data_IF_902895681521
#
_entry.id   IF_902895681521
#
_cell.length_a   1.000
_cell.length_b   1.000
_cell.length_c   1.000
_cell.angle_alpha   90.00
_cell.angle_beta   90.00
_cell.angle_gamma   90.00
#
_symmetry.space_group_name_H-M   'P 1'
#
loop_
_entity.id
_entity.type
_entity.pdbx_description
1 polymer ?
#
# COMPACT_ATOMS: atom_id res chain seq x y z
N UNK A 1 -26.31 7.55 -16.72
CA UNK A 1 -25.98 8.75 -17.19
C UNK A 1 -24.51 8.73 -16.82
N UNK A 2 -23.67 9.44 -17.49
CA UNK A 2 -22.15 9.96 -16.90
C UNK A 2 -22.38 11.54 -16.19
N UNK A 3 -22.48 11.29 -14.72
CA UNK A 3 -22.46 12.61 -14.12
C UNK A 3 -20.65 13.24 -13.79
N UNK A 4 -20.69 14.72 -14.52
CA UNK A 4 -19.43 15.25 -13.91
C UNK A 4 -19.14 15.23 -12.27
N UNK A 5 -17.70 14.89 -12.05
CA UNK A 5 -17.24 14.80 -10.56
C UNK A 5 -16.07 15.46 -10.96
N UNK A 6 -15.39 16.74 -10.19
CA UNK A 6 -14.08 17.25 -9.96
C UNK A 6 -13.92 18.05 -8.71
N UNK A 7 -13.37 18.62 -8.73
CA UNK A 7 -12.41 19.12 -7.40
C UNK A 7 -13.31 19.83 -6.41
N UNK A 8 -14.55 20.47 -7.45
CA UNK A 8 -15.74 21.59 -6.71
C UNK A 8 -16.29 19.95 -5.81
N UNK A 9 -16.96 19.24 -6.16
CA UNK A 9 -17.60 18.17 -5.78
C UNK A 9 -16.83 17.49 -5.03
N UNK A 10 -15.79 17.65 -4.92
CA UNK A 10 -14.70 16.86 -4.02
C UNK A 10 -14.58 17.88 -2.79
N UNK A 11 -14.43 18.73 -2.92
CA UNK A 11 -14.57 20.06 -1.69
C UNK A 11 -15.50 19.83 -1.16
N UNK A 12 -16.65 19.56 -1.47
CA UNK A 12 -18.22 19.59 -0.57
C UNK A 12 -18.48 17.93 -0.08
N UNK A 13 -18.14 17.18 -0.39
CA UNK A 13 -18.03 15.91 -0.15
C UNK A 13 -17.80 15.45 0.84
N UNK A 14 -18.05 14.06 1.34
CA UNK A 14 -17.37 13.83 3.13
C UNK A 14 -16.38 12.93 2.28
N UNK A 15 -15.18 13.22 3.30
CA UNK A 15 -14.09 12.74 2.72
C UNK A 15 -13.76 12.02 4.26
N UNK A 16 -13.22 10.79 4.35
CA UNK A 16 -12.74 10.06 5.13
C UNK A 16 -11.26 9.51 4.82
N UNK A 17 -10.47 9.67 5.86
CA UNK A 17 -8.81 9.55 6.17
C UNK A 17 -8.76 7.82 6.78
N UNK A 18 -7.35 7.54 6.31
CA UNK A 18 -6.87 6.06 6.56
C UNK A 18 -5.87 6.10 6.93
N UNK A 19 -4.77 6.42 8.04
CA UNK A 19 -3.49 6.60 8.11
C UNK A 19 -2.68 5.52 8.23
N UNK A 20 -1.93 4.75 8.10
CA UNK A 20 -0.94 3.77 8.21
C UNK A 20 0.81 4.51 8.42
N UNK A 21 0.78 4.91 10.25
CA UNK A 21 2.35 5.72 10.51
C UNK A 21 2.77 4.57 10.21
N UNK A 22 4.62 5.20 9.53
CA UNK A 22 5.81 4.19 9.84
C UNK A 22 6.34 4.32 10.83
N UNK A 23 7.48 4.76 11.26
CA UNK A 23 8.20 5.00 12.43
C UNK A 23 7.32 5.51 13.94
N UNK A 24 7.73 5.30 14.70
CA UNK A 24 7.52 5.75 16.16
C UNK A 24 7.50 6.85 15.85
N UNK A 25 6.81 8.05 15.85
CA UNK A 25 6.82 9.65 15.96
C UNK A 25 6.58 10.27 14.49
N UNK A 26 6.78 9.23 13.63
CA UNK A 26 6.03 9.42 12.22
C UNK A 26 4.36 9.89 12.66
N UNK A 27 3.75 10.92 11.59
CA UNK A 27 2.41 11.39 12.21
C UNK A 27 2.36 11.75 10.88
N UNK A 28 1.90 10.84 9.86
CA UNK A 28 1.25 11.68 8.28
C UNK A 28 0.04 12.75 8.49
N UNK A 29 0.44 13.33 7.30
CA UNK A 29 -0.62 14.72 7.12
C UNK A 29 -0.79 14.99 5.75
N UNK A 30 -1.88 15.59 5.99
CA UNK A 30 -3.02 16.00 4.61
C UNK A 30 -3.04 17.39 5.15
N UNK A 31 -3.10 18.16 3.42
CA UNK A 31 -3.59 19.40 4.06
C UNK A 31 -4.55 19.86 2.52
N UNK A 32 -5.41 20.43 2.81
CA UNK A 32 -6.56 20.93 1.93
C UNK A 32 -6.44 22.47 1.21
N UNK A 33 -5.73 22.53 0.20
CA UNK A 33 -5.50 23.79 -0.52
C UNK A 33 -6.65 24.23 -1.18
N UNK A 34 -7.12 25.42 -1.11
CA UNK A 34 -8.28 26.12 -1.47
C UNK A 34 -7.97 27.20 -2.67
N UNK A 35 -8.67 27.96 -3.43
CA UNK A 35 -8.34 28.73 -4.06
C UNK A 35 -8.71 30.13 -3.55
N UNK A 36 -8.56 31.33 -3.39
CA UNK A 36 -9.77 32.60 -3.37
C UNK A 36 -11.18 32.55 -2.67
N UNK A 37 -11.76 31.82 -3.77
CA UNK A 37 -13.25 31.62 -4.05
C UNK A 37 -13.44 30.11 -3.28
N UNK A 38 -12.92 29.73 -2.54
CA UNK A 38 -13.02 28.89 -1.63
C UNK A 38 -13.32 27.17 -2.38
N UNK A 39 -12.75 27.53 -3.58
CA UNK A 39 -13.36 25.75 -4.16
C UNK A 39 -11.35 25.12 -4.05
N UNK A 40 -11.60 24.15 -3.97
CA UNK A 40 -10.43 23.01 -3.80
C UNK A 40 -9.42 23.02 -4.63
N UNK A 41 -8.27 23.08 -4.43
CA UNK A 41 -7.52 23.25 -5.40
C UNK A 41 -6.59 22.17 -5.44
N UNK A 42 -6.44 21.67 -4.71
CA UNK A 42 -5.09 20.67 -4.67
C UNK A 42 -5.38 20.01 -3.07
N UNK A 43 -5.27 18.43 -3.37
CA UNK A 43 -4.97 17.74 -2.07
C UNK A 43 -3.57 17.38 -1.63
N UNK A 44 -3.32 17.63 -0.26
CA UNK A 44 -1.51 17.81 0.02
C UNK A 44 -1.41 16.32 0.71
N UNK A 45 -0.63 15.71 0.68
CA UNK A 45 -0.38 14.02 1.46
C UNK A 45 0.93 14.34 1.78
N UNK A 46 1.38 14.58 3.08
CA UNK A 46 2.75 14.52 3.31
C UNK A 46 2.76 13.21 4.24
N UNK A 47 3.31 11.57 3.79
CA UNK A 47 3.16 10.84 4.85
C UNK A 47 4.15 10.56 5.82
N UNK A 48 5.18 11.43 5.63
CA UNK A 48 6.35 11.12 6.75
C UNK A 48 6.84 12.81 7.20
N UNK A 49 6.42 12.82 8.00
CA UNK A 49 6.69 14.00 8.54
C UNK A 49 7.66 14.28 9.64
N UNK A 50 8.73 13.26 9.20
CA UNK A 50 10.52 13.67 10.26
C UNK A 50 11.33 13.86 9.77
N UNK A 51 11.65 14.76 10.23
CA UNK A 51 12.97 15.82 9.58
C UNK A 51 13.62 15.36 9.35
N UNK A 52 14.42 14.03 9.39
CA UNK A 52 15.81 13.54 9.15
C UNK A 52 15.47 13.23 8.32
N UNK A 53 16.87 12.86 7.46
CA UNK A 53 17.26 12.22 5.95
C UNK A 53 16.80 10.68 6.01
N UNK A 54 17.38 9.88 7.39
CA UNK A 54 16.65 8.48 7.44
C UNK A 54 15.15 8.22 7.90
N UNK A 55 14.59 9.25 8.42
CA UNK A 55 13.25 9.41 9.23
C UNK A 55 12.27 7.95 8.38
N UNK A 56 11.73 8.01 7.29
CA UNK A 56 11.40 7.20 6.54
C UNK A 56 11.84 6.31 5.39
N UNK A 57 13.18 6.04 5.39
CA UNK A 57 13.67 5.59 4.14
C UNK A 57 13.77 4.13 4.07
N UNK A 58 13.08 3.77 5.71
CA UNK A 58 12.80 1.52 5.25
C UNK A 58 11.12 1.65 5.03
N UNK A 59 10.46 2.67 5.47
CA UNK A 59 9.12 2.36 5.61
C UNK A 59 8.08 2.80 4.40
N UNK A 60 7.15 2.37 4.22
CA UNK A 60 5.79 2.86 3.13
C UNK A 60 4.63 3.72 4.05
N UNK A 61 4.86 4.75 4.91
CA UNK A 61 3.93 5.71 5.24
C UNK A 61 2.94 5.81 4.16
N UNK A 62 1.58 5.77 4.80
CA UNK A 62 0.42 5.76 3.54
C UNK A 62 -1.10 6.62 4.19
N UNK A 63 -1.55 7.12 2.99
CA UNK A 63 -2.56 7.88 3.15
C UNK A 63 -3.23 7.18 2.53
N UNK A 64 -4.49 6.52 2.62
CA UNK A 64 -5.61 6.50 1.98
C UNK A 64 -6.89 7.60 2.32
N UNK A 65 -7.35 8.24 1.56
CA UNK A 65 -8.38 9.17 1.65
C UNK A 65 -9.98 8.56 0.77
N UNK A 66 -10.92 8.12 0.92
CA UNK A 66 -12.01 8.05 0.85
C UNK A 66 -12.89 9.01 0.67
N UNK A 67 -13.76 9.59 -0.64
CA UNK A 67 -14.75 10.33 -0.85
C UNK A 67 -15.93 10.07 -1.29
N UNK A 68 -17.34 10.10 -0.59
CA UNK A 68 -18.55 9.58 -0.66
C UNK A 68 -19.27 10.44 -1.88
N UNK A 69 -19.34 10.13 -3.15
CA UNK A 69 -20.33 10.69 -3.94
C UNK A 69 -21.83 10.68 -3.48
N UNK A 70 -22.39 11.31 -3.87
CA UNK A 70 -23.77 11.52 -3.49
C UNK A 70 -24.63 10.76 -4.17
N UNK A 71 -24.54 9.62 -5.12
CA UNK A 71 -24.67 9.11 -5.66
C UNK A 71 -24.05 7.26 -5.92
N UNK A 72 -24.74 6.41 -6.27
CA UNK A 72 -23.83 5.15 -6.79
C UNK A 72 -23.58 5.29 -7.75
N UNK A 73 -22.28 4.68 -8.20
CA UNK A 73 -22.17 4.76 -9.63
C UNK A 73 -21.18 3.15 -9.72
N UNK A 74 -21.35 2.81 -11.11
CA UNK A 74 -20.50 1.74 -11.63
C UNK A 74 -19.45 1.86 -12.56
N UNK A 75 -18.91 2.85 -12.77
CA UNK A 75 -17.48 3.16 -13.44
C UNK A 75 -17.60 4.38 -13.38
N UNK A 76 -16.14 4.80 -13.52
CA UNK A 76 -15.04 6.26 -13.53
C UNK A 76 -14.63 6.17 -15.10
N UNK A 77 -14.38 7.43 -15.03
CA UNK A 77 -13.42 7.73 -16.32
C UNK A 77 -13.34 8.91 -16.16
N UNK A 78 -12.19 9.68 -16.90
CA UNK A 78 -11.73 11.05 -16.52
C UNK A 78 -10.21 10.66 -16.18
N UNK A 79 -9.88 12.15 -15.68
CA UNK A 79 -8.06 12.08 -15.45
C UNK A 79 -8.45 13.00 -13.82
N UNK A 80 -7.23 12.89 -13.40
CA UNK A 80 -6.33 13.72 -12.77
C UNK A 80 -5.02 14.01 -12.55
N UNK A 81 -4.30 14.86 -11.80
CA UNK A 81 -3.01 15.35 -11.95
C UNK A 81 -2.30 14.51 -10.54
N UNK A 82 -1.20 14.21 -10.55
CA UNK A 82 -0.40 13.46 -9.64
C UNK A 82 1.15 14.41 -9.74
N UNK A 83 1.53 14.82 -8.38
CA UNK A 83 3.11 15.43 -8.92
C UNK A 83 3.49 15.39 -7.28
N UNK A 84 4.90 15.67 -7.36
CA UNK A 84 5.41 15.46 -6.13
C UNK A 84 6.30 16.59 -5.76
N UNK A 85 6.19 17.30 -4.86
CA UNK A 85 7.09 18.50 -4.39
C UNK A 85 7.86 18.23 -3.41
N UNK A 86 9.29 18.10 -3.44
CA UNK A 86 10.36 17.57 -2.67
C UNK A 86 11.75 17.35 -3.71
N UNK A 87 12.78 17.39 -3.02
CA UNK A 87 13.96 16.85 -3.69
C UNK A 87 14.69 15.70 -4.26
N UNK A 88 12.94 14.89 -4.06
CA UNK A 88 13.66 13.10 -4.56
C UNK A 88 12.69 12.79 -5.98
N UNK A 89 11.69 13.58 -6.16
CA UNK A 89 10.03 13.16 -6.62
C UNK A 89 9.66 11.73 -6.30
N UNK A 90 8.50 11.77 -6.09
CA UNK A 90 7.74 10.61 -5.49
C UNK A 90 7.99 9.72 -7.16
N UNK A 91 8.17 8.64 -6.85
CA UNK A 91 7.88 7.44 -7.98
C UNK A 91 6.30 7.08 -7.85
N UNK A 92 6.13 7.03 -8.89
CA UNK A 92 4.53 6.51 -9.51
C UNK A 92 4.41 4.91 -8.92
N UNK A 93 5.77 4.30 -8.57
CA UNK A 93 5.59 2.69 -9.11
C UNK A 93 6.51 2.26 -7.89
N UNK A 94 5.24 1.23 -7.09
CA UNK A 94 6.03 0.46 -6.26
C UNK A 94 6.92 -0.97 -7.39
N UNK A 95 8.18 -0.96 -6.95
CA UNK A 95 8.88 -2.39 -7.44
C UNK A 95 8.83 -2.16 -9.30
N UNK A 96 8.66 -0.99 -9.89
CA UNK A 96 8.27 -1.47 -11.33
C UNK A 96 7.19 -1.82 -11.82
N UNK A 97 6.24 -2.54 -11.11
CA UNK A 97 4.83 -3.18 -11.63
C UNK A 97 3.73 -2.35 -11.06
N UNK A 98 1.85 -2.12 -11.81
CA UNK A 98 1.12 -1.73 -11.11
C UNK A 98 0.40 -2.63 -10.32
N UNK A 99 -0.39 -2.03 -9.67
CA UNK A 99 -1.07 -2.90 -8.20
C UNK A 99 -2.55 -2.96 -8.93
N UNK A 100 -2.94 -4.37 -8.53
CA UNK A 100 -4.65 -4.76 -8.69
C UNK A 100 -5.47 -4.31 -7.74
N UNK A 101 -4.49 -4.09 -6.55
CA UNK A 101 -5.21 -4.67 -4.88
C UNK A 101 -4.98 -3.14 -3.93
N UNK A 102 -5.82 -3.23 -2.74
CA UNK A 102 -5.36 -1.72 -1.97
C UNK A 102 -4.44 -2.66 -1.18
N UNK A 103 -4.12 -1.44 -0.46
CA UNK A 103 -3.00 -1.98 0.75
C UNK A 103 -3.42 -2.33 1.92
N UNK A 104 -4.63 -1.72 1.91
CA UNK A 104 -5.09 -1.92 3.63
C UNK A 104 -5.59 -3.33 3.35
N UNK A 105 -6.19 -4.12 2.40
CA UNK A 105 -6.84 -5.28 2.29
C UNK A 105 -5.24 -6.11 3.19
N UNK A 106 -4.04 -5.79 3.06
CA UNK A 106 -3.01 -6.72 3.65
C UNK A 106 -2.42 -5.92 5.07
N UNK A 107 -3.48 -5.11 5.56
CA UNK A 107 -3.29 -4.92 6.67
C UNK A 107 -3.46 -5.64 7.80
N UNK A 108 -4.10 -6.57 7.44
CA UNK A 108 -4.48 -7.97 8.55
C UNK A 108 -3.47 -9.00 7.19
N UNK A 109 -2.95 -10.08 7.72
CA UNK A 109 -2.49 -11.08 7.34
C UNK A 109 -0.98 -10.74 7.21
N UNK A 110 -0.19 -10.96 8.10
CA UNK A 110 0.81 -12.05 8.04
C UNK A 110 1.56 -12.68 6.94
N UNK A 111 2.94 -12.60 6.87
CA UNK A 111 3.67 -12.66 5.41
C UNK A 111 3.95 -14.46 5.26
N UNK A 112 3.89 -15.68 4.79
CA UNK A 112 4.25 -16.31 4.51
C UNK A 112 6.16 -16.44 4.25
N UNK A 113 6.63 -17.74 4.52
CA UNK A 113 8.49 -18.03 4.46
C UNK A 113 8.03 -18.81 2.98
N UNK A 114 8.95 -18.95 2.53
CA UNK A 114 9.65 -20.41 1.62
C UNK A 114 10.11 -21.27 1.79
N UNK A 115 9.38 -21.92 3.04
CA UNK A 115 9.79 -23.43 3.10
C UNK A 115 9.79 -24.51 2.20
N UNK A 116 10.20 -25.19 1.96
CA UNK A 116 10.19 -26.06 1.03
C UNK A 116 8.60 -26.43 0.84
N UNK A 117 8.20 -27.23 -0.17
CA UNK A 117 6.62 -27.49 -0.25
C UNK A 117 6.03 -28.08 0.42
N UNK A 118 4.99 -27.88 1.37
CA UNK A 118 4.22 -28.80 2.72
C UNK A 118 4.38 -28.82 3.87
N UNK A 119 4.71 -27.94 4.47
CA UNK A 119 4.66 -27.71 6.24
C UNK A 119 3.74 -26.50 6.86
N UNK A 120 2.99 -26.92 8.03
CA UNK A 120 2.69 -26.09 8.77
C UNK A 120 2.44 -26.31 10.29
N UNK A 121 2.97 -25.94 11.20
CA UNK A 121 2.46 -26.82 12.61
C UNK A 121 3.42 -26.15 13.59
N UNK A 122 2.70 -26.09 14.79
CA UNK A 122 2.58 -25.37 16.51
C UNK A 122 3.80 -26.71 17.20
N UNK A 123 4.73 -26.05 18.03
CA UNK A 123 5.63 -26.33 18.90
C UNK A 123 6.98 -25.66 19.32
N UNK A 124 7.59 -26.09 20.82
CA UNK A 124 8.70 -25.06 21.38
C UNK A 124 9.79 -25.08 20.23
N UNK A 125 10.09 -23.60 20.59
CA UNK A 125 11.89 -23.44 20.22
C UNK A 125 12.76 -23.65 20.43
N UNK A 126 13.11 -23.42 19.32
CA UNK A 126 15.12 -23.79 19.25
C UNK A 126 16.00 -23.03 20.10
N UNK A 127 16.87 -23.74 21.01
CA UNK A 127 17.63 -22.77 21.51
C UNK A 127 18.77 -21.85 21.75
N UNK A 128 19.42 -20.51 21.13
CA UNK A 128 20.15 -20.00 21.26
C UNK A 128 21.87 -20.89 21.80
N UNK A 129 22.58 -21.16 21.26
CA UNK A 129 23.62 -21.81 21.27
C UNK A 129 24.86 -21.36 20.75
N UNK A 130 25.24 -19.87 21.00
CA UNK A 130 26.68 -19.20 20.70
C UNK A 130 26.97 -18.35 21.42
N UNK A 131 28.30 -17.68 20.96
CA UNK A 131 29.03 -16.44 21.72
C UNK A 131 28.58 -15.11 21.23
N UNK A 132 28.22 -14.13 22.40
CA UNK A 132 27.24 -12.63 21.79
C UNK A 132 28.32 -11.84 21.23
N UNK A 133 29.28 -12.08 20.80
CA UNK A 133 30.01 -11.30 19.79
C UNK A 133 29.79 -11.50 18.48
N UNK A 134 30.77 -11.07 17.71
CA UNK A 134 31.35 -10.83 16.61
C UNK A 134 31.67 -12.20 15.55
N UNK A 135 31.84 -13.33 16.09
CA UNK A 135 32.38 -14.16 16.01
C UNK A 135 31.79 -15.03 14.84
N UNK A 136 32.17 -15.70 13.22
CA UNK A 136 31.13 -16.31 12.62
C UNK A 136 30.63 -15.29 11.72
N UNK A 137 30.43 -13.93 11.90
CA UNK A 137 29.03 -13.18 11.25
C UNK A 137 30.11 -12.37 9.73
N UNK A 138 31.24 -12.46 9.75
CA UNK A 138 31.75 -12.39 8.28
C UNK A 138 31.17 -13.12 7.13
N UNK A 139 30.67 -14.45 7.22
CA UNK A 139 29.93 -15.04 5.95
C UNK A 139 29.53 -15.92 6.45
N UNK A 140 28.98 -16.56 5.52
CA UNK A 140 27.84 -17.85 5.64
C UNK A 140 28.76 -19.05 5.92
N UNK A 141 29.92 -19.42 5.20
CA UNK A 141 30.96 -20.80 5.84
C UNK A 141 31.64 -20.35 7.25
N UNK A 142 31.82 -18.77 7.48
CA UNK A 142 32.14 -18.71 8.97
C UNK A 142 31.55 -19.29 9.89
N UNK A 143 30.00 -18.69 9.89
CA UNK A 143 28.91 -19.17 10.40
C UNK A 143 28.70 -20.44 10.33
N UNK A 144 28.93 -21.44 9.41
CA UNK A 144 28.93 -23.02 9.45
C UNK A 144 30.21 -23.11 10.21
N UNK A 145 31.22 -22.81 9.82
CA UNK A 145 32.41 -23.65 10.82
C UNK A 145 32.22 -23.32 12.16
N UNK A 146 31.28 -22.14 12.48
CA UNK A 146 31.59 -21.85 14.11
C UNK A 146 30.10 -22.80 14.44
N UNK A 147 29.41 -23.09 13.94
CA UNK A 147 28.51 -24.37 14.30
C UNK A 147 28.70 -25.49 14.58
N UNK A 148 29.81 -26.02 13.44
CA UNK A 148 30.33 -27.43 13.34
C UNK A 148 31.20 -27.32 14.16
N UNK A 149 32.02 -26.35 15.16
CA UNK A 149 32.85 -26.43 16.02
C UNK A 149 32.25 -26.49 17.62
N UNK A 150 31.24 -25.66 17.69
CA UNK A 150 30.17 -26.09 18.64
C UNK A 150 29.83 -27.72 18.85
N UNK A 151 30.25 -28.10 19.86
CA UNK A 151 29.29 -29.19 20.02
C UNK A 151 27.74 -29.62 20.30
N UNK A 152 26.98 -27.97 20.33
CA UNK A 152 25.39 -28.05 20.88
C UNK A 152 25.08 -27.45 19.32
N UNK A 153 25.70 -26.86 19.11
CA UNK A 153 24.69 -26.31 17.75
C UNK A 153 24.83 -27.49 16.72
N UNK A 154 23.63 -27.22 16.05
CA UNK A 154 22.54 -28.34 14.74
C UNK A 154 21.95 -27.56 13.74
N UNK A 155 21.78 -26.01 13.99
CA UNK A 155 21.33 -25.11 13.52
C UNK A 155 21.85 -23.76 13.05
N UNK A 156 22.03 -23.15 12.23
CA UNK A 156 22.36 -21.49 12.10
C UNK A 156 22.02 -21.03 10.80
N UNK A 157 21.53 -19.69 11.18
CA UNK A 157 20.97 -19.27 10.55
C UNK A 157 21.92 -17.67 10.10
N UNK A 158 22.43 -17.74 8.99
CA UNK A 158 23.23 -16.32 8.52
C UNK A 158 22.27 -14.87 8.17
N UNK A 159 22.27 -13.73 8.46
CA UNK A 159 21.87 -12.81 8.25
C UNK A 159 22.75 -11.90 7.48
N UNK A 160 22.83 -11.53 6.22
CA UNK A 160 23.43 -10.70 5.45
C UNK A 160 23.83 -9.43 5.95
N UNK A 161 22.76 -8.74 6.30
CA UNK A 161 22.49 -7.56 6.83
C UNK A 161 21.86 -6.43 7.43
N UNK A 162 22.06 -6.28 8.97
CA UNK A 162 23.63 -6.31 9.37
C UNK A 162 24.19 -7.90 9.14
N UNK A 163 25.29 -8.00 8.78
CA UNK A 163 26.11 -9.13 9.25
C UNK A 163 25.93 -9.63 10.52
N UNK A 164 24.95 -11.33 10.40
CA UNK A 164 25.01 -12.02 11.91
C UNK A 164 24.68 -13.19 12.01
N UNK A 165 25.11 -13.82 12.75
CA UNK A 165 25.66 -15.11 12.78
C UNK A 165 24.79 -15.90 13.68
N UNK A 166 23.33 -16.48 13.50
CA UNK A 166 22.78 -17.20 15.09
C UNK A 166 22.49 -18.47 15.32
N UNK A 167 23.69 -19.02 15.88
CA UNK A 167 23.85 -20.74 16.09
C UNK A 167 22.76 -20.94 17.34
N UNK A 168 22.02 -22.29 17.07
CA UNK A 168 20.64 -22.73 17.40
C UNK A 168 21.03 -24.25 17.61
N UNK A 169 20.34 -24.40 18.60
CA UNK A 169 20.18 -25.64 19.59
C UNK A 169 18.63 -26.28 19.15
N UNK A 170 18.37 -27.26 18.38
CA UNK A 170 16.83 -28.07 18.15
C UNK A 170 16.96 -29.10 18.07
N UNK A 171 15.73 -29.41 18.88
CA UNK A 171 15.56 -30.85 19.10
C UNK A 171 15.66 -31.38 18.02
N UNK A 172 14.79 -30.87 16.92
CA UNK A 172 14.51 -31.43 15.86
C UNK A 172 14.59 -30.61 14.48
N UNK A 173 16.21 -30.58 14.11
CA UNK A 173 17.20 -30.11 13.23
C UNK A 173 16.45 -29.84 11.91
N UNK A 174 15.74 -31.07 11.22
CA UNK A 174 14.92 -31.09 10.36
C UNK A 174 13.87 -30.18 9.77
N UNK A 175 13.00 -29.57 11.03
CA UNK A 175 11.97 -28.83 10.94
C UNK A 175 12.56 -27.82 11.92
N UNK A 176 13.13 -26.63 12.10
CA UNK A 176 13.62 -26.23 12.88
C UNK A 176 12.76 -24.90 13.00
N UNK A 177 11.96 -24.47 14.07
CA UNK A 177 11.38 -23.46 14.85
C UNK A 177 11.80 -22.20 15.17
N UNK A 178 12.05 -21.10 14.74
CA UNK A 178 12.98 -20.09 14.71
C UNK A 178 11.79 -18.65 14.94
N UNK A 179 11.52 -18.23 16.36
CA UNK A 179 10.81 -17.22 16.36
C UNK A 179 10.76 -16.00 16.88
N UNK A 180 12.30 -15.80 17.23
CA UNK A 180 13.27 -14.92 17.13
C UNK A 180 14.63 -14.92 16.57
N UNK A 181 15.09 -13.71 16.04
CA UNK A 181 16.12 -13.66 15.84
C UNK A 181 17.40 -13.42 16.49
N UNK A 182 18.81 -12.95 16.71
CA UNK A 182 19.62 -12.70 17.63
C UNK A 182 19.74 -11.64 18.16
N UNK A 183 19.03 -10.49 17.42
CA UNK A 183 18.30 -9.29 17.79
C UNK A 183 17.22 -8.38 18.66
N UNK A 184 16.67 -9.83 18.83
CA UNK A 184 15.24 -10.19 19.70
C UNK A 184 13.98 -10.09 18.53
N UNK A 185 14.16 -9.98 17.26
CA UNK A 185 13.27 -9.21 16.14
C UNK A 185 12.89 -10.50 16.44
N UNK A 186 11.82 -10.62 15.57
CA UNK A 186 11.24 -12.34 14.90
C UNK A 186 11.82 -12.39 13.59
N UNK A 187 12.26 -13.47 13.19
CA UNK A 187 13.13 -14.10 11.82
C UNK A 187 12.16 -13.48 10.69
N UNK A 188 10.75 -13.76 10.59
CA UNK A 188 9.98 -13.40 9.72
C UNK A 188 9.92 -11.83 9.37
N UNK A 189 10.47 -11.00 9.99
CA UNK A 189 10.29 -9.56 9.65
C UNK A 189 11.86 -9.47 9.18
N UNK A 190 13.28 -9.88 9.89
CA UNK A 190 14.06 -10.19 9.37
C UNK A 190 14.16 -10.60 8.09
N UNK A 191 14.11 -11.31 7.20
CA UNK A 191 13.70 -11.96 6.20
C UNK A 191 13.08 -11.40 5.56
N UNK A 192 12.21 -10.35 5.79
CA UNK A 192 11.55 -9.18 4.86
C UNK A 192 12.16 -8.41 4.33
N UNK A 193 13.27 -7.68 5.58
CA UNK A 193 14.32 -6.41 5.23
C UNK A 193 15.47 -6.43 4.14
N UNK A 194 15.39 -8.13 4.45
CA UNK A 194 16.64 -8.47 3.60
C UNK A 194 16.65 -9.15 2.31
N UNK A 195 15.10 -9.29 1.76
CA UNK A 195 14.51 -9.39 0.55
C UNK A 195 14.05 -7.79 -0.43
N UNK A 196 13.45 -6.97 0.57
CA UNK A 196 13.34 -5.28 0.25
C UNK A 196 14.69 -4.94 -0.03
N UNK A 197 16.23 -4.90 0.54
CA UNK A 197 16.98 -4.99 0.23
C UNK A 197 18.12 -5.35 -0.48
N UNK A 198 17.37 -6.18 -1.56
CA UNK A 198 17.59 -7.19 -2.74
C UNK A 198 17.30 -6.30 -4.45
N UNK A 199 16.42 -5.22 -4.42
CA UNK A 199 15.71 -4.34 -4.93
C UNK A 199 16.73 -3.06 -4.84
N UNK A 200 17.28 -2.95 -5.82
CA UNK A 200 17.85 -1.50 -6.06
C UNK A 200 17.95 -1.06 -7.16
N UNK A 201 17.24 0.18 -7.77
CA UNK A 201 17.50 1.78 -6.97
C UNK A 201 15.91 2.09 -6.70
N UNK A 202 15.76 2.34 -5.93
CA UNK A 202 14.32 2.88 -5.00
C UNK A 202 13.73 4.42 -4.98
N UNK A 203 12.69 4.12 -5.48
CA UNK A 203 11.81 5.10 -5.56
C UNK A 203 10.76 4.50 -4.93
N UNK A 204 10.19 5.09 -3.56
CA UNK A 204 9.27 4.26 -2.72
C UNK A 204 7.94 4.88 -2.80
N UNK A 205 7.11 5.69 -3.69
CA UNK A 205 5.79 7.08 -3.72
C UNK A 205 4.90 5.89 -4.56
N UNK A 206 3.78 5.83 -4.43
CA UNK A 206 3.04 5.89 -5.56
C UNK A 206 1.64 6.42 -5.25
N UNK A 207 0.45 6.75 -6.15
CA UNK A 207 -0.48 6.77 -5.79
C UNK A 207 -1.51 5.73 -6.65
N UNK A 208 -2.67 5.20 -5.91
CA UNK A 208 -3.49 4.36 -6.56
C UNK A 208 -4.63 5.14 -6.22
N UNK A 209 -5.50 4.82 -7.51
CA UNK A 209 -6.74 5.73 -7.60
C UNK A 209 -8.00 4.69 -7.67
N UNK A 210 -9.58 4.55 -7.11
CA UNK A 210 -9.95 3.49 -7.67
C UNK A 210 -11.98 3.70 -6.56
N UNK A 211 -12.16 2.87 -7.10
CA UNK A 211 -13.42 2.58 -6.49
C UNK A 211 -13.99 1.32 -5.38
N UNK A 212 -13.55 1.47 -4.22
CA UNK A 212 -14.38 0.27 -3.87
C UNK A 212 -15.48 -0.36 -3.64
N UNK A 213 -15.56 -1.81 -3.69
CA UNK A 213 -16.92 -2.25 -3.07
C UNK A 213 -17.28 -1.76 -1.40
N UNK A 214 -18.95 -1.92 -1.29
CA UNK A 214 -18.99 -1.77 0.55
C UNK A 214 -17.82 -2.12 1.63
N UNK A 215 -17.54 -3.65 1.17
CA UNK A 215 -16.40 -3.81 2.44
C UNK A 215 -14.54 -3.49 1.94
N UNK A 216 -14.71 -2.67 1.36
CA UNK A 216 -13.68 -1.75 1.03
C UNK A 216 -12.61 -2.40 -0.02
N UNK A 217 -13.30 -3.46 -1.01
CA UNK A 217 -12.13 -4.56 -1.97
C UNK A 217 -12.51 -3.88 -3.28
N UNK A 218 -11.82 -4.98 -4.06
CA UNK A 218 -11.39 -4.41 -5.19
C UNK A 218 -11.52 -2.74 -6.25
N UNK A 219 -11.67 -2.93 -7.11
CA UNK A 219 -12.34 -1.88 -8.26
C UNK A 219 -10.93 -0.79 -7.78
N UNK A 220 -9.90 -1.03 -8.30
CA UNK A 220 -8.54 -0.26 -8.15
C UNK A 220 -8.53 0.18 -9.80
N UNK A 221 -8.75 1.41 -10.06
CA UNK A 221 -9.04 1.76 -11.66
C UNK A 221 -7.95 2.11 -12.00
N UNK A 222 -6.92 2.40 -11.24
CA UNK A 222 -5.14 2.90 -11.67
C UNK A 222 -4.72 2.45 -10.32
N UNK A 223 -3.34 1.54 -10.65
CA UNK A 223 -2.62 0.83 -9.36
C UNK A 223 -1.06 1.63 -9.47
N UNK A 224 -1.02 2.81 -10.35
CA UNK A 224 0.31 3.24 -10.58
C UNK A 224 1.28 3.37 -11.51
N UNK A 225 2.46 3.27 -11.85
CA UNK A 225 3.28 3.19 -12.47
C UNK A 225 3.17 3.97 -14.16
N UNK A 226 2.07 4.83 -14.07
CA UNK A 226 1.68 5.86 -15.43
C UNK A 226 2.55 7.13 -15.42
N UNK A 227 2.62 7.64 -13.92
CA UNK A 227 3.44 8.84 -13.74
C UNK A 227 4.67 8.73 -14.12
N UNK A 228 5.33 6.97 -14.03
CA UNK A 228 7.15 6.92 -13.96
C UNK A 228 7.91 7.51 -12.85
N UNK A 229 8.88 7.22 -12.62
CA UNK A 229 9.95 7.43 -11.64
C UNK A 229 9.68 9.25 -11.62
N UNK A 230 10.06 9.59 -10.34
CA UNK A 230 10.38 10.79 -10.13
C UNK A 230 9.08 12.01 -10.67
N UNK A 231 8.17 11.96 -10.21
CA UNK A 231 7.01 12.25 -10.33
C UNK A 231 7.70 14.30 -10.50
N UNK A 232 7.11 15.05 -11.19
CA UNK A 232 7.78 16.19 -11.39
C UNK A 232 6.91 16.99 -10.63
N UNK A 233 7.12 18.56 -10.03
CA UNK A 233 6.39 19.36 -9.44
C UNK A 233 5.18 19.95 -10.33
N UNK A 234 5.34 19.89 -11.48
CA UNK A 234 4.49 20.45 -12.74
C UNK A 234 3.02 18.85 -12.32
N UNK A 235 3.73 18.21 -12.54
CA UNK A 235 2.61 16.87 -12.35
C UNK A 235 2.46 15.89 -13.06
N UNK A 236 2.15 14.76 -13.51
CA UNK A 236 1.63 14.14 -14.87
C UNK A 236 -0.10 13.81 -14.59
N UNK A 237 -0.30 13.85 -15.74
CA UNK A 237 -1.79 13.74 -15.79
C UNK A 237 -2.34 12.05 -15.71
N UNK A 238 -3.03 11.53 -14.67
CA UNK A 238 -3.42 10.53 -15.12
C UNK A 238 -5.34 10.39 -15.68
N UNK A 239 -5.01 9.26 -16.75
CA UNK A 239 -6.39 9.01 -17.50
C UNK A 239 -6.85 7.40 -16.91
N UNK A 240 -8.02 7.76 -16.19
CA UNK A 240 -8.61 6.61 -16.13
C UNK A 240 -9.52 6.57 -16.76
N UNK A 241 -10.11 4.80 -17.16
CA UNK A 241 -11.50 4.85 -17.53
C UNK A 241 -11.88 3.32 -17.29
N UNK A 242 -12.81 2.90 -16.13
CA UNK A 242 -12.83 1.85 -15.53
C UNK A 242 -14.27 1.31 -15.23
N UNK A 243 -14.54 0.10 -15.22
CA UNK A 243 -15.59 -0.18 -14.78
C UNK A 243 -15.32 -0.60 -13.72
N UNK A 244 -16.39 -0.31 -12.20
CA UNK A 244 -15.83 -0.58 -11.01
C UNK A 244 -17.02 -0.89 -10.39
N UNK A 245 -17.28 -2.01 -9.13
CA UNK A 245 -17.94 -2.49 -8.51
C UNK A 245 -19.03 -0.98 -8.24
N UNK A 246 -20.38 -1.35 -7.54
CA UNK A 246 -21.49 -0.82 -7.47
C UNK A 246 -21.32 -0.12 -6.33
N UNK A 247 -20.61 1.16 -5.89
CA UNK A 247 -20.50 1.79 -4.99
C UNK A 247 -20.81 3.46 -4.55
N UNK A 248 -20.83 4.40 -3.28
CA UNK A 248 -20.35 5.77 -3.60
C UNK A 248 -19.05 5.98 -3.27
N UNK A 249 -17.89 5.18 -3.06
CA UNK A 249 -17.18 5.31 -2.66
C UNK A 249 -16.03 5.71 -3.61
N UNK A 250 -15.58 6.78 -3.59
CA UNK A 250 -13.97 6.73 -4.62
C UNK A 250 -13.02 7.07 -3.61
N UNK A 251 -11.52 6.13 -3.65
CA UNK A 251 -10.96 6.19 -3.58
C UNK A 251 -9.27 6.10 -3.73
N UNK A 252 -8.10 7.22 -2.85
CA UNK A 252 -6.61 7.67 -3.01
C UNK A 252 -6.37 6.92 -2.34
N UNK A 253 -5.20 6.11 -2.62
CA UNK A 253 -4.31 6.02 -1.44
C UNK A 253 -2.56 6.17 -1.95
N UNK A 254 -1.58 6.75 -0.92
CA UNK A 254 -1.18 7.62 -1.36
C UNK A 254 -0.06 6.97 -0.23
N UNK A 255 1.25 6.60 -0.81
CA UNK A 255 2.22 5.98 -0.50
C UNK A 255 3.68 7.03 -0.69
N UNK A 256 4.57 7.31 -0.17
CA UNK A 256 5.90 8.00 0.01
C UNK A 256 6.87 7.81 -0.22
N UNK A 257 7.55 8.29 -1.18
CA UNK A 257 8.75 7.91 -1.68
C UNK A 257 9.91 8.44 -0.04
N UNK A 258 11.74 7.75 -0.41
CA UNK A 258 12.13 7.24 1.01
C UNK A 258 12.45 8.92 1.49
N UNK A 259 12.25 9.90 0.62
CA UNK A 259 12.44 11.09 1.35
C UNK A 259 11.36 12.22 1.76
N UNK A 260 11.52 12.86 2.85
CA UNK A 260 10.65 13.92 3.03
C UNK A 260 10.28 14.47 2.03
N UNK A 261 8.99 14.35 1.30
CA UNK A 261 8.17 15.20 0.23
C UNK A 261 6.87 15.03 0.62
N UNK A 262 5.82 16.10 -0.73
CA UNK A 262 4.56 16.42 -0.71
C UNK A 262 4.48 15.52 -1.42
N UNK A 263 3.27 14.96 -1.28
CA UNK A 263 2.89 14.05 -2.47
C UNK A 263 1.36 14.86 -2.97
N UNK A 264 0.89 14.94 -4.12
CA UNK A 264 -0.60 15.61 -4.54
C UNK A 264 -1.28 15.34 -5.69
N UNK A 265 -2.65 15.54 -5.36
CA UNK A 265 -3.85 15.00 -6.23
C UNK A 265 -4.11 16.35 -6.45
N UNK A 266 -4.08 17.01 -8.02
CA UNK A 266 -4.64 18.40 -8.24
C UNK A 266 -5.64 18.12 -9.83
N UNK A 267 -6.23 18.83 -10.16
CA UNK A 267 -7.04 19.35 -11.06
C UNK A 267 -7.69 17.73 -11.99
N UNK A 268 -8.50 17.54 -10.60
CA UNK A 268 -9.44 16.01 -10.57
C UNK A 268 -10.91 16.39 -11.99
N UNK A 269 -10.82 15.53 -12.83
CA UNK A 269 -11.73 15.56 -13.78
C UNK A 269 -12.31 14.91 -14.00
N UNK A 270 -13.29 14.21 -13.54
CA UNK A 270 -14.01 12.78 -13.49
C UNK A 270 -15.84 12.78 -13.88
N UNK A 271 -15.69 11.59 -14.48
CA UNK A 271 -17.21 11.97 -14.68
C UNK A 271 -17.64 9.75 -14.02
N UNK A 272 -19.16 9.87 -13.21
CA UNK A 272 -19.06 8.56 -12.99
C UNK A 272 -20.26 8.15 -13.24
N UNK A 273 -19.97 6.85 -13.67
CA UNK A 273 -21.65 6.45 -14.14
C UNK A 273 -22.52 6.12 -12.94
N UNK A 274 -23.56 7.02 -13.45
CA UNK A 274 -24.76 6.71 -12.40
C UNK A 274 -25.80 5.86 -12.78
N UNK A 275 -26.57 4.58 -12.11
CA UNK A 275 -27.25 3.94 -13.03
C UNK A 275 -28.80 4.49 -12.30
N UNK A 276 -29.18 4.58 -13.64
CA UNK A 276 -30.55 5.31 -13.16
C UNK A 276 -31.25 3.77 -13.02
N UNK A 277 -31.85 3.78 -12.10
CA UNK A 277 -33.16 3.16 -11.59
C UNK A 277 -34.02 3.92 -12.59
N UNK A 278 -34.79 2.55 -13.36
CA UNK A 278 -35.83 2.66 -14.71
C UNK A 278 -36.80 3.59 -13.93
N UNK A 279 -37.03 4.66 -14.48
CA UNK A 279 -38.50 5.57 -14.67
C UNK A 279 -39.35 3.86 -15.01
N UNK A 280 -39.85 2.93 -14.33
CA UNK A 280 -41.04 2.35 -14.22
C UNK A 280 -42.15 3.25 -15.60
N UNK A 281 -42.11 3.24 -16.35
CA UNK A 281 -43.44 3.62 -17.07
C UNK A 281 -44.47 3.06 -16.46
N UNK A 282 -45.67 3.70 -15.45
CA UNK A 282 -46.72 3.31 -15.33
C UNK A 282 -47.47 2.91 -16.69
N UNK A 283 -47.51 2.01 -16.88
CA UNK A 283 -47.91 1.39 -18.43
C UNK A 283 -49.53 2.00 -17.71
N UNK A 284 -49.86 3.14 -17.82
CA UNK A 284 -51.44 3.47 -17.76
C UNK A 284 -52.45 2.47 -18.34
N UNK A 285 -52.85 1.59 -17.82
CA UNK A 285 -53.26 0.28 -17.77
C UNK A 285 -55.20 1.30 -18.27
N UNK A 286 -55.02 1.75 -19.63
CA UNK A 286 -55.94 2.60 -20.66
C UNK A 286 -57.50 1.06 -20.05
N UNK A 287 -58.52 1.74 -19.28
CA UNK A 287 -59.31 1.43 -19.15
C UNK A 287 -59.66 0.60 -20.52
N UNK A 288 -60.30 -0.79 -20.99
CA UNK A 288 -60.46 -1.78 -22.32
C UNK A 288 -62.00 -1.26 -22.20
N UNK A 289 -62.72 -0.15 -23.09
CA UNK A 289 -63.70 0.07 -23.46
C UNK A 289 -64.35 -0.84 -24.51
N UNK A 290 -65.21 -1.49 -23.68
CA UNK A 290 -65.65 -2.93 -24.01
C UNK A 290 -66.77 -2.29 -24.25
N UNK A 291 -67.49 -1.68 -25.15
CA UNK A 291 -68.91 -1.68 -25.81
C UNK A 291 -69.33 -2.96 -27.05
N UNK A 292 -70.26 -3.41 -26.67
CA UNK A 292 -71.09 -3.87 -27.35
C UNK A 292 -71.05 -5.34 -27.98
N UNK A 293 -71.86 -6.28 -27.72
CA UNK A 293 -73.25 -6.56 -27.86
C UNK A 293 -74.14 -6.64 -26.85
#
# INVERSE_FOLDING_TARGET
EWVPFGMSDLGEATMSWTMVPGRAGNSPAYELRRLANGTLAEILVTPCTLETERGCTDELPMVQFEVEAPFEFTAVRGSFVEFSAGPNGADDCRGGTNHSEWSVQNASREYFTKLAAGFAAKGADCNRVGPQGYAGRESVEACQRECAASAVCNVFNYRVHPKSCDLRRCLDPTAPILTSSRDGGAWSRVLRAEANERLDPIHDGYVMFGAPDQLGRGGVAYGGCKGGPELPPEGVAIAVDATVPRTRRLRWEVSQSRAAEVLGVRAVRLELRRTVQGRRFLAAVAPSRAMAF
#
